data_IF_731652602427
#
_entry.id   IF_731652602427
#
_cell.length_a   1.000
_cell.length_b   1.000
_cell.length_c   1.000
_cell.angle_alpha   90.00
_cell.angle_beta   90.00
_cell.angle_gamma   90.00
#
_symmetry.space_group_name_H-M   'P 1'
#
loop_
_entity.id
_entity.type
_entity.pdbx_description
1 polymer ?
#
# COMPACT_ATOMS: atom_id res chain seq x y z
N UNK A 1 -17.07 36.07 28.12
CA UNK A 1 -16.62 35.31 28.62
C UNK A 1 -16.55 33.80 28.70
N UNK A 2 -15.90 33.40 27.33
CA UNK A 2 -16.46 32.24 26.70
C UNK A 2 -15.15 31.65 25.89
N UNK A 3 -13.90 31.88 26.43
CA UNK A 3 -13.02 31.18 25.26
C UNK A 3 -11.83 30.49 26.30
N UNK A 4 -12.58 30.04 27.42
CA UNK A 4 -11.85 28.84 28.16
C UNK A 4 -11.96 27.57 28.20
N UNK A 5 -11.82 26.64 26.32
CA UNK A 5 -12.56 25.30 26.77
C UNK A 5 -11.37 24.68 25.20
N UNK A 6 -10.50 25.44 24.30
CA UNK A 6 -9.61 24.76 23.99
C UNK A 6 -8.24 24.94 24.01
N UNK A 7 -7.55 25.38 25.09
CA UNK A 7 -5.72 25.47 25.14
C UNK A 7 -5.54 24.54 26.37
N UNK A 8 -4.59 23.96 26.63
CA UNK A 8 -3.86 23.36 27.48
C UNK A 8 -4.81 21.65 28.09
N UNK A 9 -5.22 20.57 26.71
CA UNK A 9 -4.82 19.47 27.49
C UNK A 9 -3.51 19.07 26.84
N UNK A 10 -2.34 19.43 27.29
CA UNK A 10 -1.19 18.58 27.14
C UNK A 10 -0.39 18.82 28.61
N UNK A 11 -0.93 19.12 29.83
CA UNK A 11 0.11 19.79 30.84
C UNK A 11 -1.21 19.04 32.15
N UNK A 12 -1.00 18.12 32.14
CA UNK A 12 -1.85 17.37 33.52
C UNK A 12 -1.65 15.76 33.73
N UNK A 13 -0.71 15.09 32.96
CA UNK A 13 -0.72 13.42 33.48
C UNK A 13 0.75 12.82 33.58
N UNK A 14 1.54 12.85 34.58
CA UNK A 14 2.89 12.63 34.64
C UNK A 14 3.63 11.36 34.28
N UNK A 15 2.61 10.23 34.03
CA UNK A 15 2.80 8.74 34.21
C UNK A 15 2.02 8.14 33.04
N UNK A 16 1.83 8.49 32.20
CA UNK A 16 1.13 7.77 31.04
C UNK A 16 1.92 7.78 29.66
N UNK A 17 2.50 6.94 29.39
CA UNK A 17 3.21 7.07 27.86
C UNK A 17 1.99 7.27 26.76
N UNK A 18 1.82 8.61 26.70
CA UNK A 18 1.06 8.81 25.55
C UNK A 18 2.30 9.40 24.49
N UNK A 19 2.93 8.08 24.02
CA UNK A 19 3.42 7.89 22.87
C UNK A 19 2.34 8.39 22.11
N UNK A 20 2.52 10.22 21.71
CA UNK A 20 1.83 10.99 20.43
C UNK A 20 2.18 10.31 19.23
N UNK A 21 1.75 9.27 19.18
CA UNK A 21 1.39 8.66 17.70
C UNK A 21 1.42 9.65 16.94
N UNK A 22 2.51 10.45 16.45
CA UNK A 22 2.46 11.30 15.38
C UNK A 22 2.33 10.81 14.09
N UNK A 23 1.27 10.24 13.77
CA UNK A 23 1.01 9.60 12.57
C UNK A 23 1.12 10.72 11.76
N UNK A 24 2.64 10.98 11.05
CA UNK A 24 2.89 12.02 10.37
C UNK A 24 2.35 11.33 9.05
N UNK A 25 1.19 12.21 8.64
CA UNK A 25 0.12 12.21 7.29
C UNK A 25 1.28 12.64 6.67
N UNK A 26 1.40 11.34 5.28
CA UNK A 26 1.97 11.33 4.43
C UNK A 26 1.27 12.76 3.32
N UNK A 27 1.45 13.79 3.39
CA UNK A 27 0.13 14.36 2.25
C UNK A 27 0.24 14.01 0.87
N UNK A 28 -1.08 13.04 0.64
CA UNK A 28 -1.07 12.44 0.19
C UNK A 28 -0.97 13.66 -1.41
N UNK A 29 -0.05 13.24 -2.25
CA UNK A 29 0.04 13.72 -3.21
C UNK A 29 -0.22 13.09 -4.69
N UNK A 30 -0.36 13.58 -5.64
CA UNK A 30 -0.39 12.73 -6.93
C UNK A 30 0.26 11.84 -7.09
N UNK A 31 1.27 11.49 -6.72
CA UNK A 31 2.43 10.55 -6.43
C UNK A 31 2.08 9.46 -5.58
N UNK A 32 0.71 9.55 -4.92
CA UNK A 32 0.83 8.11 -4.28
C UNK A 32 0.92 6.80 -5.33
N UNK A 33 1.00 5.71 -4.63
CA UNK A 33 1.43 4.35 -5.59
C UNK A 33 0.13 4.27 -5.68
N UNK A 34 -0.68 3.13 -7.01
CA UNK A 34 -1.64 3.03 -7.20
C UNK A 34 -1.71 1.56 -7.35
N UNK A 35 -2.84 0.74 -7.31
CA UNK A 35 -2.63 -0.31 -7.99
C UNK A 35 -3.56 -0.34 -9.71
N UNK A 36 -2.82 -1.05 -10.71
CA UNK A 36 -4.05 -0.67 -11.87
C UNK A 36 -5.51 -1.63 -11.76
N UNK A 37 -5.99 -0.51 -11.98
CA UNK A 37 -7.47 -0.85 -11.82
C UNK A 37 -8.10 -1.47 -13.29
N UNK A 38 -8.22 -3.11 -13.17
CA UNK A 38 -8.25 -4.31 -14.27
C UNK A 38 -8.68 -5.21 -13.43
N UNK A 39 -9.70 -6.03 -13.80
CA UNK A 39 -10.26 -7.02 -13.36
C UNK A 39 -9.58 -8.37 -14.03
N UNK A 40 -9.37 -9.46 -13.45
CA UNK A 40 -8.82 -10.49 -14.02
C UNK A 40 -9.28 -11.11 -14.84
N UNK A 41 -8.85 -11.65 -15.87
CA UNK A 41 -9.04 -13.07 -16.55
C UNK A 41 -9.71 -14.05 -16.03
N UNK A 42 -11.04 -14.50 -16.70
CA UNK A 42 -11.53 -16.08 -16.06
C UNK A 42 -10.10 -16.81 -16.47
N UNK A 43 -9.87 -17.63 -15.39
CA UNK A 43 -9.14 -18.99 -14.99
C UNK A 43 -9.64 -20.27 -15.91
N UNK A 44 -8.92 -20.89 -16.39
CA UNK A 44 -9.53 -22.09 -16.28
C UNK A 44 -8.63 -23.63 -15.60
N UNK A 45 -9.40 -24.16 -15.34
CA UNK A 45 -8.67 -25.58 -14.21
C UNK A 45 -8.08 -26.48 -15.00
N UNK A 46 -7.15 -26.54 -14.08
CA UNK A 46 -6.07 -27.65 -14.73
C UNK A 46 -5.17 -26.76 -16.15
N UNK A 47 -5.21 -25.46 -16.45
CA UNK A 47 -4.78 -25.06 -16.92
C UNK A 47 -3.51 -23.65 -16.36
N UNK A 48 -2.61 -23.65 -17.30
CA UNK A 48 -1.34 -22.76 -15.97
C UNK A 48 -2.31 -21.27 -16.42
N UNK A 49 -2.34 -20.14 -15.69
CA UNK A 49 -2.68 -19.14 -15.21
C UNK A 49 -1.59 -18.03 -14.96
N UNK A 50 -1.64 -17.03 -15.44
CA UNK A 50 -0.37 -15.79 -15.27
C UNK A 50 -0.87 -14.72 -15.85
N UNK A 51 -1.17 -13.66 -14.87
CA UNK A 51 -1.51 -12.31 -14.69
C UNK A 51 -0.65 -11.34 -13.69
N UNK A 52 -0.40 -10.43 -14.24
CA UNK A 52 0.06 -9.25 -13.44
C UNK A 52 -0.55 -7.71 -13.27
N UNK A 53 -0.32 -7.61 -12.17
CA UNK A 53 -1.16 -5.75 -11.77
C UNK A 53 0.19 -5.03 -11.50
N UNK A 54 0.17 -3.98 -12.13
CA UNK A 54 1.17 -3.06 -11.99
C UNK A 54 0.69 -2.00 -10.88
N UNK A 55 1.98 -1.72 -10.37
CA UNK A 55 1.68 -0.84 -9.17
C UNK A 55 2.55 1.09 -10.06
N UNK A 56 1.41 1.62 -9.97
CA UNK A 56 1.66 2.74 -10.42
C UNK A 56 2.60 4.02 -9.66
N UNK A 57 3.39 4.80 -9.59
CA UNK A 57 3.90 5.74 -9.67
C UNK A 57 4.80 5.04 -7.96
N UNK A 58 5.26 3.87 -8.17
CA UNK A 58 6.24 3.16 -7.16
C UNK A 58 7.72 3.05 -7.18
N UNK A 59 7.96 3.88 -8.30
CA UNK A 59 9.61 4.14 -8.64
C UNK A 59 10.36 5.24 -7.15
N UNK A 60 9.49 5.76 -6.29
CA UNK A 60 9.67 6.45 -5.40
C UNK A 60 9.86 5.33 -3.68
N UNK A 61 9.67 4.20 -3.55
CA UNK A 61 9.15 3.41 -2.91
C UNK A 61 10.00 2.07 -3.15
N UNK A 62 11.08 1.77 -2.01
CA UNK A 62 11.71 0.56 -1.89
C UNK A 62 10.81 -0.34 -1.16
N UNK A 63 10.15 -0.61 -0.62
CA UNK A 63 9.24 -1.71 -0.17
C UNK A 63 7.96 -1.83 -0.27
N UNK A 64 7.68 -2.44 -1.21
CA UNK A 64 6.71 -2.83 -1.94
C UNK A 64 6.32 -4.64 -1.39
N UNK A 65 5.73 -4.72 -0.86
CA UNK A 65 5.10 -6.30 -0.38
C UNK A 65 4.04 -6.30 -0.61
N UNK A 66 3.42 -7.21 -1.73
CA UNK A 66 2.09 -7.80 -1.99
C UNK A 66 1.75 -8.82 -0.90
N UNK A 67 0.86 -8.41 -0.15
CA UNK A 67 0.06 -9.70 0.16
C UNK A 67 -1.42 -9.91 0.03
N UNK A 68 -1.99 -11.11 0.21
CA UNK A 68 -3.43 -11.59 -0.53
C UNK A 68 -3.97 -11.73 1.04
N UNK A 69 -5.37 -10.96 1.47
CA UNK A 69 -6.12 -11.26 2.41
C UNK A 69 -7.22 -11.90 1.43
N UNK A 70 -7.71 -13.02 2.44
CA UNK A 70 -8.93 -14.00 1.72
C UNK A 70 -8.36 -15.07 1.21
N UNK A 71 -9.27 -15.63 -0.20
CA UNK A 71 -9.09 -17.17 -0.48
C UNK A 71 -8.56 -16.63 -2.12
N UNK A 72 -7.17 -17.13 -2.52
CA UNK A 72 -7.14 -17.09 -3.84
C UNK A 72 -7.42 -18.91 -4.29
N UNK A 73 -8.04 -18.90 -5.07
CA UNK A 73 -8.33 -20.38 -5.75
C UNK A 73 -6.89 -21.20 -5.08
N UNK A 74 -7.14 -22.45 -5.02
CA UNK A 74 -5.70 -23.59 -4.54
C UNK A 74 -5.46 -23.88 -6.02
N UNK A 75 -4.35 -24.08 -5.74
CA UNK A 75 -3.15 -23.83 -7.08
C UNK A 75 -2.46 -22.55 -8.23
N UNK A 76 -3.02 -21.28 -7.32
CA UNK A 76 -3.08 -20.25 -7.66
C UNK A 76 -1.89 -19.62 -6.31
N UNK A 77 -1.27 -18.54 -6.64
CA UNK A 77 -0.08 -18.02 -5.66
C UNK A 77 0.28 -16.44 -6.05
N UNK A 78 0.32 -14.72 -4.91
CA UNK A 78 0.61 -13.97 -5.59
C UNK A 78 2.11 -13.91 -5.36
N UNK A 79 2.55 -13.57 -6.35
CA UNK A 79 3.95 -13.29 -6.24
C UNK A 79 4.68 -12.00 -6.25
N UNK A 80 4.75 -11.43 -5.32
CA UNK A 80 5.48 -9.84 -5.20
C UNK A 80 6.29 -9.53 -6.30
N UNK A 81 6.36 -8.65 -7.37
CA UNK A 81 7.33 -7.60 -8.65
C UNK A 81 7.59 -6.82 -8.18
N UNK A 82 8.85 -6.44 -8.40
CA UNK A 82 9.23 -4.72 -8.39
C UNK A 82 8.39 -3.42 -8.00
N UNK A 83 7.54 -3.91 -9.61
CA UNK A 83 6.80 -2.86 -9.60
C UNK A 83 5.41 -3.49 -9.76
N UNK A 84 4.99 -4.28 -8.84
CA UNK A 84 3.39 -4.67 -8.95
C UNK A 84 3.61 -6.39 -8.48
N UNK A 85 2.49 -7.07 -8.56
CA UNK A 85 2.36 -7.99 -8.33
C UNK A 85 1.92 -9.17 -9.46
N UNK A 86 2.07 -10.40 -9.49
CA UNK A 86 1.83 -11.52 -10.49
C UNK A 86 0.68 -12.50 -9.29
N UNK A 87 -0.48 -12.61 -10.42
CA UNK A 87 -0.74 -14.15 -9.90
C UNK A 87 -0.47 -15.43 -10.84
N UNK A 88 0.04 -16.17 -10.17
CA UNK A 88 0.35 -17.07 -11.14
C UNK A 88 0.37 -18.79 -10.77
N UNK A 89 -0.18 -20.02 -11.35
CA UNK A 89 -0.22 -20.90 -11.38
C UNK A 89 -1.14 -22.14 -11.78
N UNK A 90 -2.12 -23.03 -11.47
CA UNK A 90 -2.37 -23.74 -12.25
C UNK A 90 -3.93 -24.13 -10.73
N UNK A 91 -4.98 -23.32 -11.31
CA UNK A 91 -6.32 -23.52 -10.40
C UNK A 91 -6.80 -25.23 -10.65
N UNK A 92 -7.56 -25.52 -9.20
CA UNK A 92 -7.92 -26.84 -9.15
C UNK A 92 -8.86 -27.20 -8.65
N UNK A 93 -9.63 -25.80 -8.14
CA UNK A 93 -10.62 -25.81 -8.05
C UNK A 93 -11.80 -24.93 -8.43
N UNK A 94 -13.20 -25.02 -8.77
CA UNK A 94 -14.24 -24.37 -9.79
C UNK A 94 -14.71 -23.32 -8.57
N UNK A 95 -15.05 -22.01 -9.37
CA UNK A 95 -15.86 -21.21 -8.68
C UNK A 95 -15.44 -19.53 -8.94
N UNK A 96 -16.08 -18.28 -8.23
CA UNK A 96 -15.67 -17.27 -8.01
C UNK A 96 -15.16 -17.18 -6.60
N UNK A 97 -13.68 -16.46 -6.83
CA UNK A 97 -13.03 -16.12 -5.48
C UNK A 97 -12.37 -14.42 -5.42
N UNK A 98 -13.31 -14.40 -4.20
CA UNK A 98 -12.95 -12.93 -4.25
C UNK A 98 -11.78 -12.44 -2.81
N UNK A 99 -10.56 -11.85 -3.28
CA UNK A 99 -9.55 -11.58 -2.61
C UNK A 99 -9.39 -10.56 -2.28
N UNK A 100 -8.50 -9.33 -1.74
CA UNK A 100 -8.13 -8.75 -1.27
C UNK A 100 -6.49 -8.81 -1.59
N UNK A 101 -5.75 -7.67 -2.35
CA UNK A 101 -4.42 -7.36 -2.33
C UNK A 101 -3.96 -5.99 -1.72
N UNK A 102 -3.12 -6.18 -0.81
CA UNK A 102 -2.73 -5.09 0.16
C UNK A 102 -1.12 -5.41 0.09
N UNK A 103 -0.86 -3.72 -0.21
CA UNK A 103 0.52 -3.34 -0.60
C UNK A 103 0.88 -2.67 -0.08
N UNK A 104 2.06 -3.02 1.14
CA UNK A 104 2.49 -1.78 1.70
C UNK A 104 3.64 -1.37 1.05
N UNK A 105 3.98 -0.19 1.88
CA UNK A 105 4.88 0.92 1.07
C UNK A 105 5.85 1.85 1.82
N UNK A 106 7.02 1.78 1.60
CA UNK A 106 7.79 2.50 2.77
C UNK A 106 8.50 3.88 1.44
N UNK A 107 8.73 5.32 1.44
CA UNK A 107 8.42 5.79 0.76
C UNK A 107 10.35 5.95 1.25
N UNK A 108 10.88 5.81 -0.40
CA UNK A 108 12.47 5.88 -0.21
C UNK A 108 12.33 7.46 -0.88
N UNK A 109 13.23 8.61 -0.03
CA UNK A 109 13.56 9.91 -0.88
C UNK A 109 14.41 9.32 -1.65
N UNK A 110 14.00 10.02 -3.09
CA UNK A 110 14.90 9.88 -3.86
C UNK A 110 16.45 10.53 -2.97
N UNK A 111 17.59 10.23 -2.87
CA UNK A 111 19.03 11.60 -2.89
C UNK A 111 18.88 12.36 -3.66
N UNK A 112 18.28 13.36 -3.01
CA UNK A 112 18.57 14.86 -3.80
C UNK A 112 19.64 15.40 -3.92
N UNK A 113 19.99 15.56 -5.19
CA UNK A 113 20.87 16.07 -5.57
C UNK A 113 20.84 17.67 -4.98
N UNK A 114 21.27 17.83 -3.67
CA UNK A 114 20.91 19.34 -3.51
C UNK A 114 21.35 20.23 -4.16
N UNK A 115 20.54 20.82 -4.68
CA UNK A 115 20.56 22.34 -4.86
C UNK A 115 19.59 23.45 -3.86
N UNK A 116 20.68 23.77 -2.90
CA UNK A 116 20.34 24.91 -1.72
C UNK A 116 19.52 26.17 -2.01
N UNK A 117 18.34 26.05 -2.25
CA UNK A 117 17.53 27.18 -2.57
C UNK A 117 17.38 28.13 -1.25
N UNK A 118 17.64 27.88 -0.40
CA UNK A 118 17.12 28.47 0.66
C UNK A 118 15.54 28.81 1.29
N UNK A 119 14.83 28.11 0.86
CA UNK A 119 13.38 28.22 0.94
C UNK A 119 12.77 26.94 1.79
N UNK A 120 13.28 27.15 3.50
CA UNK A 120 12.27 26.68 4.15
C UNK A 120 11.56 25.08 3.79
N UNK A 121 12.77 24.10 4.66
CA UNK A 121 12.44 23.20 5.03
C UNK A 121 11.05 22.30 4.54
N UNK A 122 10.91 21.45 3.48
CA UNK A 122 10.28 20.45 3.02
C UNK A 122 10.98 19.20 4.08
N UNK A 123 10.35 18.98 4.77
CA UNK A 123 10.53 18.09 5.72
C UNK A 123 10.39 16.78 4.98
N UNK A 124 11.33 16.55 4.12
CA UNK A 124 11.10 15.01 3.14
C UNK A 124 10.62 13.93 4.24
N UNK A 125 9.58 13.61 3.71
CA UNK A 125 9.15 12.50 4.67
C UNK A 125 9.92 11.27 4.72
N UNK A 126 10.97 11.27 5.14
CA UNK A 126 11.86 9.74 5.62
C UNK A 126 11.24 8.78 6.28
N UNK A 127 10.71 9.08 6.74
CA UNK A 127 9.70 7.57 7.39
C UNK A 127 8.08 7.88 7.31
N UNK A 128 7.77 8.12 5.49
CA UNK A 128 6.69 8.05 5.31
C UNK A 128 6.48 6.01 4.48
N UNK A 129 5.87 5.69 5.71
CA UNK A 129 4.97 3.98 5.15
C UNK A 129 3.30 3.96 5.02
N UNK A 130 3.17 3.68 3.94
CA UNK A 130 1.61 3.45 4.03
C UNK A 130 1.28 2.16 3.33
N UNK A 131 -0.17 1.53 3.11
CA UNK A 131 -0.71 1.12 2.39
C UNK A 131 -1.81 1.16 1.47
N UNK A 132 -2.01 0.70 0.30
CA UNK A 132 -2.61 0.65 -0.11
C UNK A 132 -3.49 -0.83 -0.84
N UNK A 133 -4.98 -0.99 -0.79
CA UNK A 133 -5.69 -2.22 -1.00
C UNK A 133 -6.59 -2.43 -1.95
N UNK A 134 -6.80 -3.44 -3.17
CA UNK A 134 -8.01 -3.17 -3.82
C UNK A 134 -8.24 -4.50 -3.97
N UNK A 135 -9.60 -4.54 -4.34
CA UNK A 135 -10.43 -6.06 -4.00
C UNK A 135 -10.31 -6.51 -5.39
N UNK A 136 -10.22 -8.00 -5.23
CA UNK A 136 -10.38 -8.42 -6.78
C UNK A 136 -11.15 -9.76 -7.10
N UNK A 137 -11.26 -10.04 -8.17
CA UNK A 137 -12.13 -11.07 -8.47
C UNK A 137 -11.36 -12.36 -9.71
N UNK A 138 -11.35 -13.26 -9.40
CA UNK A 138 -11.05 -14.32 -10.50
C UNK A 138 -12.42 -15.30 -10.33
N UNK A 139 -12.40 -15.72 -11.57
CA UNK A 139 -13.59 -16.84 -11.82
C UNK A 139 -12.85 -18.03 -12.51
N UNK A 140 -12.90 -19.45 -11.66
CA UNK A 140 -12.29 -20.66 -12.26
C UNK A 140 -13.51 -20.76 -13.42
N UNK A 141 -13.47 -21.47 -14.76
CA UNK A 141 -13.93 -22.62 -15.13
C UNK A 141 -13.65 -23.78 -15.93
#
# INVERSE_FOLDING_TARGET
MEYLKRIAVCLAATVILVSCNTSRVCRGSSYDPKMEDHDFDDAMRFQNYSESVAIENIDYFTHSVAKVEGHLPDGLECNTTGNGFSITGTPIEYGTFEFRVVVEYEYDAPESEGEDDGLNDVLFPSDCSGKISHAYQIRVN
#
